data_IF_101815362401
#
_entry.id   IF_101815362401
#
_cell.length_a   1.000
_cell.length_b   1.000
_cell.length_c   1.000
_cell.angle_alpha   90.00
_cell.angle_beta   90.00
_cell.angle_gamma   90.00
#
_symmetry.space_group_name_H-M   'P 1'
#
loop_
_entity.id
_entity.type
_entity.pdbx_description
1 polymer ?
#
# COMPACT_ATOMS: atom_id res chain seq x y z
N UNK A 1 19.76 27.74 2.98
CA UNK A 1 19.16 26.51 3.82
C UNK A 1 19.04 25.56 3.13
N UNK A 2 19.67 24.56 3.53
CA UNK A 2 20.50 22.95 2.55
C UNK A 2 19.80 21.62 3.78
N UNK A 3 18.36 21.54 3.37
CA UNK A 3 17.90 20.35 3.91
C UNK A 3 18.17 19.20 3.40
N UNK A 4 19.03 18.91 4.36
CA UNK A 4 19.44 17.34 4.17
C UNK A 4 18.75 16.18 4.83
N UNK A 5 17.75 15.63 3.87
CA UNK A 5 16.87 14.68 3.74
C UNK A 5 17.55 13.38 4.29
N UNK A 6 17.99 13.26 5.05
CA UNK A 6 18.48 11.68 5.47
C UNK A 6 17.45 10.76 4.79
N UNK A 7 17.85 9.62 3.60
CA UNK A 7 16.91 8.36 3.58
C UNK A 7 17.23 7.57 4.31
N UNK A 8 16.76 6.43 4.71
CA UNK A 8 16.67 5.58 5.35
C UNK A 8 17.14 4.16 4.01
N UNK A 9 17.32 3.22 4.34
CA UNK A 9 17.78 1.52 3.70
C UNK A 9 16.74 1.19 2.27
N UNK A 10 15.26 1.65 2.62
CA UNK A 10 14.57 1.28 2.22
C UNK A 10 13.72 2.37 1.39
N UNK A 11 13.98 3.54 0.96
CA UNK A 11 13.65 4.86 0.43
C UNK A 11 14.20 3.92 -0.76
N UNK A 12 13.07 4.51 -2.17
CA UNK A 12 13.22 4.18 -3.42
C UNK A 12 12.31 3.78 -4.38
N UNK A 13 12.52 3.35 -5.78
CA UNK A 13 11.48 3.44 -6.69
C UNK A 13 11.18 1.77 -6.66
N UNK A 14 9.98 1.49 -6.58
CA UNK A 14 9.69 -0.41 -6.65
C UNK A 14 8.90 -0.61 -7.72
N UNK A 15 8.82 -1.47 -8.64
CA UNK A 15 7.92 -2.06 -9.58
C UNK A 15 7.29 -3.23 -8.86
N UNK A 16 5.95 -3.30 -8.18
CA UNK A 16 4.76 -3.91 -7.80
C UNK A 16 3.99 -5.20 -8.20
N UNK A 17 4.37 -5.93 -8.15
CA UNK A 17 3.37 -6.90 -8.76
C UNK A 17 2.86 -7.91 -7.89
N UNK A 18 1.94 -9.18 -7.77
CA UNK A 18 1.43 -9.76 -7.35
C UNK A 18 -0.58 -9.85 -7.08
N UNK A 19 -1.08 -10.99 -6.57
CA UNK A 19 -2.29 -11.54 -6.45
C UNK A 19 -3.11 -10.17 -5.60
N UNK A 20 -3.85 -9.39 -6.28
CA UNK A 20 -4.75 -8.78 -5.00
C UNK A 20 -6.27 -9.76 -4.87
N UNK A 21 -6.99 -10.32 -3.74
CA UNK A 21 -7.92 -10.89 -4.07
C UNK A 21 -9.10 -10.06 -3.26
N UNK A 22 -10.07 -9.63 -3.58
CA UNK A 22 -10.97 -9.41 -3.02
C UNK A 22 -12.55 -10.35 -2.81
N UNK A 23 -12.76 -10.39 -1.08
CA UNK A 23 -13.39 -11.47 -0.70
C UNK A 23 -14.83 -10.81 -0.70
N UNK A 24 -15.42 -9.86 -1.63
CA UNK A 24 -16.80 -9.31 -1.35
C UNK A 24 -17.44 -9.90 -2.46
N UNK A 25 -16.69 -10.41 -3.73
CA UNK A 25 -17.22 -11.15 -4.92
C UNK A 25 -17.52 -9.34 -6.01
N UNK A 26 -16.86 -8.18 -5.55
CA UNK A 26 -16.16 -6.87 -6.41
C UNK A 26 -15.37 -7.65 -7.59
N UNK A 27 -15.26 -7.10 -8.60
CA UNK A 27 -14.54 -7.81 -9.76
C UNK A 27 -13.28 -6.66 -9.85
N UNK A 28 -12.72 -6.43 -8.60
CA UNK A 28 -11.57 -5.77 -8.57
C UNK A 28 -9.94 -6.31 -8.26
N UNK A 29 -9.36 -6.15 -9.51
CA UNK A 29 -7.57 -6.91 -9.58
C UNK A 29 -6.71 -5.91 -9.34
N UNK A 30 -5.66 -6.35 -9.28
CA UNK A 30 -4.40 -5.41 -8.75
C UNK A 30 -4.19 -5.00 -10.42
N UNK A 31 -3.46 -3.86 -10.54
CA UNK A 31 -3.29 -3.40 -11.67
C UNK A 31 -2.06 -4.16 -12.25
N UNK A 32 -2.04 -4.50 -13.49
CA UNK A 32 -0.39 -4.98 -13.88
C UNK A 32 -0.89 -5.52 -15.59
N UNK A 33 0.19 -5.56 -16.11
CA UNK A 33 0.20 -5.08 -17.59
C UNK A 33 -0.52 -6.62 -18.35
N UNK A 34 -0.63 -7.84 -17.82
CA UNK A 34 -1.33 -9.11 -18.06
C UNK A 34 -2.86 -8.94 -18.25
N UNK A 35 -3.13 -7.52 -17.72
CA UNK A 35 -5.00 -7.36 -17.90
C UNK A 35 -4.80 -6.66 -19.04
N UNK A 36 -5.64 -6.87 -20.22
CA UNK A 36 -6.40 -6.17 -20.94
C UNK A 36 -6.60 -4.50 -21.06
N UNK A 37 -6.58 -4.44 -19.87
CA UNK A 37 -7.17 -3.16 -19.59
C UNK A 37 -6.17 -2.41 -18.84
N UNK A 38 -5.21 -2.26 -18.86
CA UNK A 38 -3.77 -1.87 -18.52
C UNK A 38 -3.49 -0.82 -19.53
N UNK A 39 -3.06 0.32 -19.03
CA UNK A 39 -2.54 1.31 -20.31
C UNK A 39 -1.24 1.29 -20.52
N UNK A 40 -1.71 0.97 -21.81
CA UNK A 40 -0.26 0.12 -22.89
C UNK A 40 0.69 1.17 -23.25
N UNK A 41 0.59 2.76 -22.82
CA UNK A 41 1.01 3.88 -22.70
C UNK A 41 1.35 4.28 -21.52
N UNK A 42 1.60 3.86 -20.24
CA UNK A 42 2.30 3.91 -19.10
C UNK A 42 3.79 2.98 -19.13
N UNK A 43 5.16 4.25 -19.60
CA UNK A 43 6.16 3.75 -19.91
C UNK A 43 6.73 2.87 -18.95
N UNK A 44 6.58 3.80 -17.50
CA UNK A 44 7.23 2.38 -16.74
C UNK A 44 6.65 1.26 -16.43
N UNK A 45 4.87 0.89 -16.77
CA UNK A 45 4.29 -0.55 -16.93
C UNK A 45 5.14 -1.19 -17.79
N UNK A 46 5.10 -0.45 -19.11
CA UNK A 46 5.43 -1.24 -20.02
C UNK A 46 7.46 -1.50 -19.98
N UNK A 47 7.80 -0.81 -19.32
CA UNK A 47 9.67 -0.95 -18.93
C UNK A 47 9.72 -2.26 -17.54
N UNK A 48 8.51 -2.51 -17.36
CA UNK A 48 8.75 -3.11 -16.15
C UNK A 48 7.92 -4.52 -15.77
N UNK A 49 7.36 -4.87 -17.22
CA UNK A 49 6.35 -6.45 -17.42
C UNK A 49 5.03 -6.49 -16.53
N UNK A 50 4.04 -4.76 -16.41
CA UNK A 50 3.06 -4.70 -16.00
C UNK A 50 2.92 -4.46 -14.37
N UNK A 51 4.32 -3.63 -13.88
CA UNK A 51 4.03 -3.50 -12.35
C UNK A 51 3.61 -2.25 -12.48
N UNK A 52 3.10 -1.76 -11.22
CA UNK A 52 2.48 -0.51 -10.93
C UNK A 52 4.10 0.42 -10.41
N UNK A 53 4.17 1.57 -10.29
CA UNK A 53 5.25 2.06 -9.53
C UNK A 53 4.93 2.65 -8.38
N UNK A 54 5.77 2.04 -7.24
CA UNK A 54 5.43 2.58 -6.13
C UNK A 54 6.92 3.30 -5.36
N UNK A 55 6.80 4.29 -5.05
CA UNK A 55 7.75 5.06 -4.47
C UNK A 55 7.83 5.21 -2.79
N UNK A 56 8.72 4.19 -2.12
CA UNK A 56 8.72 4.38 -1.00
C UNK A 56 9.67 5.64 -0.29
N UNK A 57 8.92 6.27 0.53
CA UNK A 57 9.32 7.63 1.00
C UNK A 57 9.71 7.83 2.45
N UNK A 58 10.82 8.01 2.90
CA UNK A 58 11.40 8.12 4.16
C UNK A 58 10.74 9.00 4.63
N UNK A 59 9.87 8.41 6.34
CA UNK A 59 9.39 9.22 7.53
C UNK A 59 9.55 9.07 8.72
N UNK A 60 10.65 7.80 8.40
CA UNK A 60 11.51 7.78 10.16
C UNK A 60 12.68 6.90 9.77
N UNK A 61 13.18 6.37 10.77
CA UNK A 61 14.59 5.39 10.71
C UNK A 61 14.31 4.72 10.01
N UNK A 62 13.45 3.99 10.10
CA UNK A 62 12.47 2.41 9.74
C UNK A 62 11.59 2.26 9.19
N UNK A 63 10.89 4.05 9.00
CA UNK A 63 9.30 3.58 8.43
C UNK A 63 9.57 4.81 6.91
N UNK A 64 8.58 4.36 6.16
CA UNK A 64 8.22 4.76 4.89
C UNK A 64 6.80 4.68 4.48
N UNK A 65 6.16 5.53 3.88
CA UNK A 65 5.14 5.62 3.17
C UNK A 65 5.55 5.58 1.88
N UNK A 66 4.31 4.42 1.34
CA UNK A 66 3.90 4.26 0.02
C UNK A 66 3.01 5.12 -0.63
N UNK A 67 3.78 6.03 -2.07
CA UNK A 67 3.31 6.85 -3.10
C UNK A 67 3.05 5.89 -4.15
N UNK A 68 1.53 6.53 -4.74
CA UNK A 68 1.58 5.74 -5.71
C UNK A 68 1.48 6.67 -7.04
N UNK A 69 2.85 6.12 -7.71
CA UNK A 69 3.53 6.96 -8.62
C UNK A 69 2.45 7.10 -10.33
N UNK A 70 2.09 5.91 -10.41
CA UNK A 70 1.66 5.23 -11.72
C UNK A 70 -0.13 5.56 -11.83
N UNK A 71 -1.12 6.08 -11.27
CA UNK A 71 -1.93 6.66 -11.89
C UNK A 71 -2.52 7.74 -10.76
N UNK A 72 -2.66 8.26 -9.32
CA UNK A 72 -2.91 8.82 -8.59
C UNK A 72 -2.14 10.39 -8.59
N UNK A 73 -0.52 9.93 -8.29
CA UNK A 73 0.55 10.60 -7.78
C UNK A 73 0.27 11.34 -6.22
N UNK A 74 -0.46 10.28 -5.68
CA UNK A 74 -0.89 10.28 -4.30
C UNK A 74 -0.32 9.59 -3.39
N UNK A 75 -0.47 9.59 -2.31
CA UNK A 75 -0.57 8.41 -1.00
C UNK A 75 -1.61 7.09 -1.13
N UNK A 76 -1.72 6.34 -2.14
CA UNK A 76 -3.11 5.83 -2.48
C UNK A 76 -2.29 4.29 -3.00
N UNK A 77 -3.60 3.15 -2.60
CA UNK A 77 -3.14 2.08 -3.48
C UNK A 77 -3.93 1.32 -4.66
N UNK A 78 -3.10 1.61 -5.97
CA UNK A 78 -4.22 1.72 -7.73
C UNK A 78 -4.85 -0.18 -7.32
N UNK A 79 -5.39 -0.22 -7.84
CA UNK A 79 -6.94 -0.92 -8.68
C UNK A 79 -7.07 -0.92 -9.73
N UNK A 80 -7.66 -2.37 -10.51
CA UNK A 80 -8.58 -2.31 -11.97
C UNK A 80 -9.70 -2.38 -11.28
N UNK A 81 -11.04 -1.90 -11.65
CA UNK A 81 -12.19 -2.33 -11.75
C UNK A 81 -13.32 -2.30 -13.18
N UNK A 82 -14.16 -2.55 -12.99
CA UNK A 82 -14.55 -2.87 -14.17
C UNK A 82 -14.93 -1.37 -15.43
N UNK A 83 -14.31 -0.42 -14.56
CA UNK A 83 -14.47 0.91 -15.36
C UNK A 83 -13.28 1.32 -15.33
N UNK A 84 -11.96 1.02 -14.94
CA UNK A 84 -10.20 0.94 -15.94
C UNK A 84 -10.09 0.59 -14.60
N UNK A 85 -8.77 1.64 -14.62
CA UNK A 85 -7.65 2.41 -13.31
C UNK A 85 -8.56 3.23 -12.43
N UNK A 86 -8.14 2.78 -11.59
CA UNK A 86 -8.42 3.47 -9.76
C UNK A 86 -7.75 3.18 -8.50
N UNK A 87 -8.08 3.40 -7.86
CA UNK A 87 -7.34 3.31 -6.08
C UNK A 87 -8.34 3.27 -5.43
N UNK A 88 -7.69 2.83 -4.08
CA UNK A 88 -8.59 2.94 -2.86
C UNK A 88 -8.15 4.09 -2.29
N UNK A 89 -9.17 5.33 -2.27
CA UNK A 89 -9.29 6.69 -1.97
C UNK A 89 -9.24 6.49 -0.36
N UNK A 90 -8.45 6.57 0.57
CA UNK A 90 -8.32 6.90 1.67
C UNK A 90 -7.82 5.00 2.49
N UNK A 91 -7.37 4.53 1.24
CA UNK A 91 -5.79 3.48 1.85
C UNK A 91 -4.20 3.68 1.44
N UNK A 92 -3.40 4.11 1.92
CA UNK A 92 -2.40 4.57 1.52
C UNK A 92 -1.30 3.44 2.65
N UNK A 93 -0.30 3.56 2.30
CA UNK A 93 0.77 2.16 3.04
C UNK A 93 1.38 3.08 3.59
N UNK A 94 1.80 2.79 5.18
CA UNK A 94 2.79 2.96 5.84
C UNK A 94 3.49 1.59 6.24
N UNK A 95 4.62 1.86 5.86
CA UNK A 95 5.44 0.27 6.28
C UNK A 95 7.01 1.04 7.38
N UNK A 96 6.44 -0.10 8.51
CA UNK A 96 7.64 -0.50 9.35
C UNK A 96 8.60 -1.34 9.30
N UNK A 97 10.07 -0.78 9.10
CA UNK A 97 11.03 -2.33 8.92
C UNK A 97 11.35 -2.77 10.19
N UNK A 98 12.03 -3.79 10.55
CA UNK A 98 12.98 -4.46 11.32
C UNK A 98 14.33 -4.56 10.61
N UNK A 99 15.17 -3.88 11.07
CA UNK A 99 16.80 -3.54 10.61
C UNK A 99 17.54 -4.24 11.19
N UNK A 100 16.91 -5.04 12.29
CA UNK A 100 18.17 -6.11 12.87
C UNK A 100 17.80 -7.48 11.91
N UNK A 101 16.57 -7.82 11.42
CA UNK A 101 16.07 -8.85 11.04
C UNK A 101 15.68 -8.97 9.44
N UNK A 102 16.16 -7.25 8.86
CA UNK A 102 15.48 -6.93 7.49
C UNK A 102 14.25 -7.21 7.12
N UNK A 103 13.17 -7.18 7.83
CA UNK A 103 11.84 -8.24 7.74
C UNK A 103 10.92 -6.33 7.74
N UNK A 104 10.07 -6.69 7.27
CA UNK A 104 8.59 -5.83 7.16
C UNK A 104 7.93 -6.22 8.45
N UNK A 105 8.09 -5.30 9.85
CA UNK A 105 7.51 -5.46 11.23
C UNK A 105 6.41 -5.08 11.04
N UNK A 106 5.90 -4.16 10.88
CA UNK A 106 4.12 -3.45 10.95
C UNK A 106 4.13 -3.04 9.14
N UNK A 107 3.04 -3.09 8.86
CA UNK A 107 2.30 -2.07 8.42
C UNK A 107 0.71 -1.33 8.42
N UNK A 108 0.54 -0.56 8.47
CA UNK A 108 -0.42 0.36 8.81
C UNK A 108 -0.95 1.14 7.62
N UNK A 109 -2.41 1.68 7.35
CA UNK A 109 -3.04 2.59 6.73
C UNK A 109 -2.88 4.01 7.29
N UNK A 110 -1.84 4.93 6.01
CA UNK A 110 -1.76 6.20 6.27
C UNK A 110 -3.13 7.08 6.94
N UNK A 111 -4.30 6.49 6.22
CA UNK A 111 -5.15 7.74 6.85
C UNK A 111 -6.31 7.49 7.91
N UNK A 112 -5.45 6.03 8.77
CA UNK A 112 -6.39 5.57 9.33
C UNK A 112 -5.74 5.29 10.78
N UNK A 113 -4.26 5.56 10.50
CA UNK A 113 -3.30 5.70 11.87
C UNK A 113 -3.79 6.68 12.71
N UNK A 114 -3.98 6.46 13.64
CA UNK A 114 -4.11 7.83 15.01
C UNK A 114 -2.94 8.39 15.93
N UNK A 115 -1.70 7.38 15.22
CA UNK A 115 -0.29 8.33 15.97
C UNK A 115 0.31 8.78 14.98
N UNK A 116 -0.57 9.27 14.07
CA UNK A 116 0.08 10.92 12.73
C UNK A 116 -0.89 11.83 13.21
N UNK A 117 -0.07 13.09 12.98
CA UNK A 117 -1.13 13.95 13.11
C UNK A 117 -1.69 14.45 11.94
N UNK A 118 -2.32 14.28 11.23
CA UNK A 118 -3.13 14.66 10.48
C UNK A 118 -4.04 13.22 10.26
N UNK A 119 -3.55 12.28 10.59
CA UNK A 119 -4.32 10.69 10.89
C UNK A 119 -5.40 10.77 11.84
N UNK A 120 -4.81 11.39 12.83
CA UNK A 120 -6.06 11.60 13.85
C UNK A 120 -7.69 12.06 13.49
N UNK A 121 -7.60 12.64 12.57
CA UNK A 121 -8.72 13.13 11.70
C UNK A 121 -9.13 12.25 11.16
N UNK A 122 -8.66 11.27 10.72
CA UNK A 122 -9.14 9.97 9.91
C UNK A 122 -10.16 8.73 10.62
N UNK A 123 -9.61 9.03 12.06
CA UNK A 123 -10.33 7.61 12.75
C UNK A 123 -9.03 6.29 12.80
N UNK A 124 -10.00 5.90 13.82
CA UNK A 124 -9.21 4.37 14.08
C UNK A 124 -9.61 3.42 13.68
N UNK A 125 -9.35 2.81 12.32
CA UNK A 125 -10.28 1.78 11.39
C UNK A 125 -10.63 0.48 12.04
N UNK A 126 -9.89 -0.24 13.51
CA UNK A 126 -10.08 -0.64 14.54
C UNK A 126 -11.78 -0.34 15.17
N UNK A 127 -12.34 0.73 15.37
CA UNK A 127 -13.04 0.88 16.59
C UNK A 127 -14.01 1.67 15.12
N UNK A 128 -13.68 2.40 14.10
CA UNK A 128 -14.92 2.92 13.65
C UNK A 128 -15.27 4.54 13.90
N UNK A 129 -14.04 4.63 15.20
CA UNK A 129 -13.85 5.90 15.73
C UNK A 129 -13.42 7.18 14.51
N UNK A 130 -13.57 7.91 13.96
CA UNK A 130 -13.27 9.11 13.23
C UNK A 130 -13.73 10.39 13.35
N UNK A 131 -13.72 12.10 12.90
CA UNK A 131 -14.23 12.97 13.08
C UNK A 131 -15.60 12.74 11.91
N UNK A 132 -16.30 13.12 12.20
CA UNK A 132 -17.90 13.54 11.30
C UNK A 132 -17.70 13.29 10.08
N UNK A 133 -16.22 13.79 9.62
CA UNK A 133 -16.01 14.30 7.90
C UNK A 133 -15.08 13.05 7.34
N UNK A 134 -14.96 12.16 8.00
CA UNK A 134 -14.59 11.21 7.52
C UNK A 134 -15.74 10.01 8.02
N UNK A 135 -16.09 9.96 7.16
CA UNK A 135 -17.19 8.38 6.55
C UNK A 135 -16.86 7.25 7.59
N UNK A 136 -17.10 7.22 8.60
CA UNK A 136 -16.71 6.30 9.13
C UNK A 136 -17.23 4.51 9.01
N UNK A 137 -17.83 4.65 7.90
CA UNK A 137 -18.34 4.12 6.91
C UNK A 137 -17.25 3.13 5.62
N UNK A 138 -16.22 4.03 5.62
CA UNK A 138 -15.54 4.38 4.20
C UNK A 138 -13.89 4.04 5.38
N UNK A 139 -13.12 4.13 6.46
CA UNK A 139 -12.52 3.74 7.21
C UNK A 139 -11.63 2.44 6.84
N UNK A 140 -10.50 2.07 6.36
CA UNK A 140 -9.89 0.96 5.89
C UNK A 140 -8.56 0.81 6.84
N UNK A 141 -7.90 -0.55 7.59
CA UNK A 141 -6.94 -0.85 7.83
C UNK A 141 -6.49 -1.65 6.78
N UNK A 142 -5.15 -1.54 7.12
CA UNK A 142 -3.98 -2.04 6.89
C UNK A 142 -2.95 -2.65 7.64
N UNK A 143 -2.94 -4.54 7.67
CA UNK A 143 -2.73 -5.34 8.67
C UNK A 143 -2.04 -6.34 8.26
N UNK A 144 -0.14 -6.66 8.63
CA UNK A 144 0.35 -7.37 7.85
C UNK A 144 -0.01 -9.39 8.09
N UNK A 145 0.09 -9.47 7.19
CA UNK A 145 -0.28 -10.79 7.21
C UNK A 145 0.45 -11.57 7.89
N UNK A 146 0.79 -12.12 9.22
CA UNK A 146 1.84 -13.39 9.57
C UNK A 146 2.04 -14.48 8.81
N UNK A 147 1.45 -14.83 8.06
CA UNK A 147 1.72 -15.96 7.09
C UNK A 147 2.56 -16.26 5.72
N UNK A 148 2.89 -14.28 5.54
CA UNK A 148 3.50 -14.09 4.85
C UNK A 148 5.41 -13.78 4.81
N UNK A 149 5.96 -13.74 4.26
CA UNK A 149 7.38 -14.05 4.30
C UNK A 149 7.72 -12.75 5.00
N UNK A 150 6.80 -11.88 4.30
CA UNK A 150 7.11 -10.09 4.53
C UNK A 150 8.97 -9.72 5.16
N UNK A 151 9.88 -10.06 4.15
CA UNK A 151 11.13 -10.09 4.10
C UNK A 151 11.76 -8.80 3.20
N UNK A 152 12.91 -8.25 3.22
CA UNK A 152 13.77 -7.65 2.39
C UNK A 152 14.78 -8.47 1.92
N UNK A 153 14.76 -8.58 0.83
CA UNK A 153 15.73 -9.13 0.07
C UNK A 153 17.82 -8.38 0.02
N UNK A 154 18.30 -9.41 -0.39
CA UNK A 154 19.61 -8.68 -0.20
C UNK A 154 19.73 -7.73 -1.38
N UNK A 155 18.46 -8.03 -2.59
CA UNK A 155 18.45 -6.78 -3.67
C UNK A 155 17.92 -6.05 -3.62
N UNK A 156 17.28 -5.40 -2.02
CA UNK A 156 16.07 -4.47 -1.31
C UNK A 156 15.31 -4.68 -2.25
N UNK A 157 14.43 -5.82 -3.35
CA UNK A 157 12.93 -6.40 -3.05
C UNK A 157 12.52 -6.56 -1.77
N UNK A 158 11.18 -5.92 -1.80
CA UNK A 158 10.32 -6.83 -0.08
C UNK A 158 9.32 -7.72 -0.90
N UNK A 159 9.17 -8.96 -0.29
CA UNK A 159 7.87 -10.05 -0.05
C UNK A 159 7.06 -9.47 0.48
N UNK A 160 6.32 -8.67 0.45
CA UNK A 160 5.36 -8.62 1.58
C UNK A 160 3.65 -8.96 1.42
N UNK A 161 2.98 -9.67 2.88
CA UNK A 161 1.60 -9.72 2.56
C UNK A 161 0.83 -9.29 3.39
N UNK A 162 -0.53 -8.62 3.16
CA UNK A 162 -1.36 -8.19 3.95
C UNK A 162 -2.65 -8.12 3.57
N UNK A 163 -3.43 -7.31 4.78
CA UNK A 163 -4.75 -7.28 4.48
C UNK A 163 -5.40 -5.99 4.44
N UNK A 164 -6.50 -5.48 3.58
CA UNK A 164 -6.83 -4.24 4.15
C UNK A 164 -8.80 -4.68 4.86
N UNK A 165 -8.48 -4.08 5.70
CA UNK A 165 -9.89 -4.24 6.47
C UNK A 165 -10.87 -3.46 6.72
N UNK A 166 -12.18 -3.44 6.16
CA UNK A 166 -12.82 -2.56 6.55
C UNK A 166 -14.71 -3.49 7.00
N UNK A 167 -14.04 -2.42 8.33
CA UNK A 167 -15.70 -3.52 9.13
C UNK A 167 -16.66 -2.80 8.74
N UNK A 168 -17.05 -1.75 8.03
CA UNK A 168 -18.24 -1.00 7.23
C UNK A 168 -18.76 -1.97 5.94
N UNK A 169 -17.93 -2.77 5.41
CA UNK A 169 -18.06 -3.68 4.16
C UNK A 169 -18.56 -5.32 4.58
N UNK A 170 -17.17 -5.40 5.48
CA UNK A 170 -17.03 -7.17 6.25
C UNK A 170 -17.21 -6.69 7.69
N UNK A 171 -18.71 -6.78 7.98
CA UNK A 171 -18.76 -6.45 9.48
C UNK A 171 -18.19 -7.73 10.54
N UNK A 172 -18.11 -8.79 10.03
CA UNK A 172 -17.59 -9.81 10.74
C UNK A 172 -16.35 -10.21 11.28
N UNK A 173 -15.34 -9.48 12.10
CA UNK A 173 -13.93 -9.75 12.05
C UNK A 173 -13.76 -10.94 11.87
N UNK A 174 -12.19 -11.00 11.26
CA UNK A 174 -11.64 -9.81 11.45
C UNK A 174 -11.61 -9.05 9.95
N UNK A 175 -12.65 -8.79 9.84
CA UNK A 175 -13.44 -7.61 8.68
C UNK A 175 -12.58 -7.58 7.64
N UNK A 176 -12.02 -8.45 6.76
CA UNK A 176 -10.57 -8.61 5.95
C UNK A 176 -11.72 -8.69 4.68
N UNK A 177 -11.35 -7.35 3.41
CA UNK A 177 -12.25 -7.23 2.83
C UNK A 177 -10.99 -7.76 1.42
N UNK A 178 -9.72 -7.43 1.30
CA UNK A 178 -8.57 -7.62 0.27
C UNK A 178 -8.02 -7.98 0.83
N UNK A 179 -6.42 -9.04 0.02
CA UNK A 179 -5.83 -9.85 0.62
C UNK A 179 -5.17 -9.39 -0.42
N UNK A 180 -3.70 -9.30 -0.24
CA UNK A 180 -2.36 -8.43 -0.90
C UNK A 180 -1.40 -9.70 -0.88
N UNK A 181 -0.89 -9.92 -1.84
CA UNK A 181 0.38 -11.16 -1.79
C UNK A 181 1.41 -10.33 -2.76
N UNK A 182 2.16 -9.58 -2.72
CA UNK A 182 3.15 -8.79 -3.22
C UNK A 182 4.34 -9.02 -3.34
N UNK A 183 5.24 -8.86 -4.40
CA UNK A 183 6.81 -8.23 -4.70
C UNK A 183 6.74 -7.12 -4.79
N UNK A 184 7.90 -6.42 -4.50
CA UNK A 184 8.02 -4.91 -4.58
C UNK A 184 9.09 -5.14 -4.93
N UNK A 185 9.69 -4.97 -6.63
CA UNK A 185 10.83 -4.95 -6.93
C UNK A 185 11.68 -4.08 -7.07
N UNK A 186 12.74 -3.81 -6.70
CA UNK A 186 13.44 -2.36 -6.35
C UNK A 186 14.23 -2.27 -7.55
N UNK A 187 14.01 -0.90 -8.12
CA UNK A 187 14.18 -0.50 -10.03
C UNK A 187 15.49 0.47 -9.56
N UNK A 188 15.22 1.40 -8.46
CA UNK A 188 16.32 2.19 -8.33
C UNK A 188 16.00 3.38 -7.27
N UNK A 189 17.56 4.13 -6.51
CA UNK A 189 17.13 5.37 -6.24
C UNK A 189 15.75 6.17 -6.39
N UNK A 190 15.15 7.00 -5.70
CA UNK A 190 13.85 8.14 -5.55
C UNK A 190 14.56 9.33 -6.23
#
# INVERSE_FOLDING_TARGET
VIEIGAKNAWDGIYAVTGPMVELTGQPWTQWNDNNASSPTNDPFAVANGGAWELHLITTGASECIGFDNTIWGTIAHPMLNAGGHSGFGGFGLVVNFDPATNTVSRIHNFYGDPTRGGATSLGNPATGSGPPNYLASNTRGAVLDPSGTNAVLGSKDILIKYFMIQSSVVPAPPSIRITFDETWKYTGPR
#
